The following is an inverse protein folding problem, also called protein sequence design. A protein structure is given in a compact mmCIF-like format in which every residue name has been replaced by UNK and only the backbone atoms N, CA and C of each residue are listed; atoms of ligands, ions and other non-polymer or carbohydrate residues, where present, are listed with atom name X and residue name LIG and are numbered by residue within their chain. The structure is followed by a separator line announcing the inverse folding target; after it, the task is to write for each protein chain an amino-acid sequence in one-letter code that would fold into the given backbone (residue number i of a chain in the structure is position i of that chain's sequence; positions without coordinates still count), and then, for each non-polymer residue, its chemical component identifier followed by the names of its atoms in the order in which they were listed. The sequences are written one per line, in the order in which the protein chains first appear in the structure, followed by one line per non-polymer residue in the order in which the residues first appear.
data_IF_924542088380
#
_entry.id   IF_924542088380
#
_cell.length_a   1.000
_cell.length_b   1.000
_cell.length_c   1.000
_cell.angle_alpha   90.00
_cell.angle_beta   90.00
_cell.angle_gamma   90.00
#
_symmetry.space_group_name_H-M   'P 1'
#
loop_
_entity.id
_entity.type
_entity.pdbx_description
1 polymer ?
#
# COMPACT_ATOMS: atom_id res chain seq x y z
N UNK A 1 -15.64 -13.19 -34.98
CA UNK A 1 -14.32 -14.20 -34.40
C UNK A 1 -13.23 -13.15 -34.73
N UNK A 2 -12.11 -13.08 -33.36
CA UNK A 2 -12.20 -13.75 -32.37
C UNK A 2 -11.31 -13.07 -31.50
N UNK A 3 -10.46 -12.51 -30.27
CA UNK A 3 -10.24 -12.96 -29.21
C UNK A 3 -10.33 -11.36 -28.38
N UNK A 4 -11.63 -11.63 -26.96
CA UNK A 4 -10.60 -10.98 -26.17
C UNK A 4 -9.79 -11.80 -24.87
N UNK A 5 -8.53 -11.97 -25.15
CA UNK A 5 -7.89 -12.21 -24.28
C UNK A 5 -8.19 -12.37 -22.71
N UNK A 6 -8.94 -12.94 -21.99
CA UNK A 6 -9.23 -12.34 -20.58
C UNK A 6 -7.46 -12.98 -19.90
N UNK A 7 -6.79 -12.09 -19.61
CA UNK A 7 -5.51 -12.83 -19.08
C UNK A 7 -5.73 -13.13 -17.51
N UNK A 8 -6.43 -14.34 -16.99
CA UNK A 8 -6.87 -14.84 -15.80
C UNK A 8 -5.35 -15.20 -15.28
N UNK A 9 -5.02 -14.29 -13.90
CA UNK A 9 -3.95 -14.05 -13.39
C UNK A 9 -3.66 -16.05 -13.02
N UNK A 10 -2.56 -16.42 -13.02
CA UNK A 10 -2.23 -17.85 -12.92
C UNK A 10 -2.39 -18.51 -11.44
N UNK A 11 -3.44 -19.61 -10.90
CA UNK A 11 -4.14 -20.11 -9.98
C UNK A 11 -3.09 -21.17 -9.36
N UNK A 12 -2.33 -20.83 -7.98
CA UNK A 12 -1.89 -21.69 -7.72
C UNK A 12 -2.34 -22.93 -6.57
N UNK A 13 -2.32 -23.72 -6.36
CA UNK A 13 -3.26 -24.63 -5.57
C UNK A 13 -1.87 -24.98 -4.27
N UNK A 14 -2.95 -24.20 -3.14
CA UNK A 14 -2.13 -24.33 -2.04
C UNK A 14 -2.95 -25.56 -0.91
N UNK A 15 -2.20 -26.70 -0.13
CA UNK A 15 -2.98 -27.48 0.59
C UNK A 15 -2.64 -27.16 2.10
N UNK A 16 -3.44 -26.61 2.98
CA UNK A 16 -3.69 -26.81 4.33
C UNK A 16 -3.91 -27.12 5.18
N UNK A 17 -3.33 -27.81 6.11
CA UNK A 17 -4.38 -28.71 7.21
C UNK A 17 -4.44 -27.53 8.22
N UNK A 18 -5.78 -27.79 8.67
CA UNK A 18 -6.88 -26.82 9.51
C UNK A 18 -7.48 -27.40 10.57
N UNK A 19 -7.16 -26.78 11.71
CA UNK A 19 -8.00 -27.30 13.40
C UNK A 19 -9.68 -27.52 12.21
N UNK A 20 -9.94 -28.79 12.95
CA UNK A 20 -11.40 -29.75 12.81
C UNK A 20 -12.49 -28.61 12.88
N UNK A 21 -12.20 -27.68 13.75
CA UNK A 21 -13.09 -26.68 14.41
C UNK A 21 -12.95 -25.66 13.36
N UNK A 22 -12.10 -24.97 12.67
CA UNK A 22 -12.08 -23.94 11.93
C UNK A 22 -13.07 -24.24 10.33
N UNK A 23 -12.60 -25.50 10.17
CA UNK A 23 -13.05 -26.30 8.97
C UNK A 23 -14.57 -26.47 8.76
N UNK A 24 -15.33 -26.91 10.00
CA UNK A 24 -16.47 -26.55 10.09
C UNK A 24 -17.22 -25.73 10.11
N UNK A 25 -16.92 -24.50 11.16
CA UNK A 25 -17.34 -23.39 11.13
C UNK A 25 -17.50 -22.38 9.33
N UNK A 26 -16.22 -23.02 8.28
CA UNK A 26 -16.30 -22.56 7.33
C UNK A 26 -17.36 -23.01 6.19
N UNK A 27 -17.32 -24.56 6.83
CA UNK A 27 -18.50 -25.35 5.35
C UNK A 27 -19.77 -24.63 6.62
N UNK A 28 -19.93 -24.79 7.72
CA UNK A 28 -21.05 -23.95 7.80
C UNK A 28 -21.66 -22.78 7.16
N UNK A 29 -20.29 -21.53 7.41
CA UNK A 29 -20.66 -20.39 6.83
C UNK A 29 -21.15 -20.87 4.90
N UNK A 30 -20.19 -21.30 4.50
CA UNK A 30 -20.51 -21.77 3.04
C UNK A 30 -21.90 -22.48 2.74
N UNK A 31 -22.41 -23.09 3.56
CA UNK A 31 -23.93 -23.64 3.21
C UNK A 31 -24.96 -22.43 3.97
N UNK A 32 -24.75 -21.72 4.78
CA UNK A 32 -25.53 -20.67 5.11
C UNK A 32 -25.13 -19.06 4.03
N UNK A 33 -24.53 -19.16 3.38
CA UNK A 33 -24.13 -17.94 2.63
C UNK A 33 -24.30 -18.61 1.31
N UNK A 34 -24.61 -19.90 0.95
CA UNK A 34 -24.89 -20.77 -0.49
C UNK A 34 -23.33 -20.30 -1.74
N UNK A 35 -22.27 -20.13 -0.27
CA UNK A 35 -21.02 -20.01 -1.20
C UNK A 35 -20.19 -20.91 -1.25
N UNK A 36 -19.50 -21.23 -2.68
CA UNK A 36 -18.11 -22.68 -2.47
C UNK A 36 -17.38 -22.54 -1.23
N UNK A 37 -16.92 -23.63 -0.45
CA UNK A 37 -16.09 -23.19 0.59
C UNK A 37 -14.61 -22.94 0.04
N UNK A 38 -13.67 -23.04 -0.33
CA UNK A 38 -13.30 -22.37 -1.64
C UNK A 38 -13.10 -21.11 -1.49
N UNK A 39 -14.39 -20.69 -1.90
CA UNK A 39 -14.81 -19.33 -2.43
C UNK A 39 -14.33 -18.24 -0.82
N UNK A 40 -15.01 -18.95 0.20
CA UNK A 40 -14.75 -18.46 1.35
C UNK A 40 -13.29 -18.52 2.16
N UNK A 41 -12.97 -19.85 2.08
CA UNK A 41 -11.55 -19.56 2.45
C UNK A 41 -10.29 -19.12 1.95
N UNK A 42 -10.61 -18.35 0.64
CA UNK A 42 -9.43 -17.58 -0.39
C UNK A 42 -10.20 -15.87 0.24
N UNK A 43 -11.66 -15.69 0.50
CA UNK A 43 -12.42 -14.65 1.41
C UNK A 43 -11.13 -14.45 2.22
N UNK A 44 -11.48 -15.45 3.37
CA UNK A 44 -10.89 -15.39 4.62
C UNK A 44 -8.94 -15.06 4.89
N UNK A 45 -8.48 -15.91 3.70
CA UNK A 45 -6.86 -15.48 3.70
C UNK A 45 -6.86 -14.12 3.12
N UNK A 46 -7.30 -13.70 1.86
CA UNK A 46 -7.32 -12.02 1.00
C UNK A 46 -7.84 -11.31 1.90
N UNK A 47 -8.61 -11.31 3.02
CA UNK A 47 -9.40 -10.39 3.91
C UNK A 47 -8.02 -10.23 5.29
N UNK A 48 -7.18 -11.12 5.59
CA UNK A 48 -6.11 -11.26 6.59
C UNK A 48 -5.15 -10.76 6.06
N UNK A 49 -4.85 -10.92 4.89
CA UNK A 49 -3.44 -10.55 4.19
C UNK A 49 -2.83 -9.08 4.73
N UNK A 50 -1.61 -8.84 5.22
CA UNK A 50 -1.23 -7.05 5.01
C UNK A 50 -0.91 -6.65 3.60
N UNK A 51 -1.27 -5.50 3.52
CA UNK A 51 -1.70 -4.91 2.03
C UNK A 51 -0.22 -5.08 1.10
N UNK A 52 0.13 -5.32 0.45
CA UNK A 52 1.24 -5.74 -0.46
C UNK A 52 1.66 -4.49 -1.19
N UNK A 53 3.13 -4.56 -1.74
CA UNK A 53 4.02 -3.41 -2.12
C UNK A 53 4.16 -3.59 -3.17
N UNK A 54 3.85 -4.82 -4.05
CA UNK A 54 3.92 -5.10 -5.65
C UNK A 54 3.75 -4.27 -6.48
N UNK A 55 2.87 -3.11 -6.39
CA UNK A 55 2.92 -1.68 -6.70
C UNK A 55 3.35 -0.58 -6.70
N UNK A 56 4.38 -0.75 -5.76
CA UNK A 56 5.01 0.78 -5.30
C UNK A 56 6.40 0.15 -6.46
N UNK A 57 7.07 1.34 -6.32
CA UNK A 57 8.61 1.10 -6.93
C UNK A 57 9.39 0.31 -6.68
N UNK A 58 10.14 -0.19 -7.23
CA UNK A 58 11.11 -1.11 -6.44
C UNK A 58 12.15 -0.73 -5.26
N UNK A 59 12.70 0.67 -5.67
CA UNK A 59 13.89 1.76 -4.91
C UNK A 59 12.68 1.63 -3.37
N UNK A 60 11.71 1.94 -3.34
CA UNK A 60 11.03 1.72 -1.74
C UNK A 60 10.13 0.86 -1.46
N UNK A 61 10.39 -0.13 -1.74
CA UNK A 61 9.50 -1.57 -1.60
C UNK A 61 10.24 -2.25 -0.14
N UNK A 62 11.50 -2.25 -0.44
CA UNK A 62 12.40 -2.67 0.99
C UNK A 62 11.98 -1.82 1.97
N UNK A 63 11.41 -0.47 1.68
CA UNK A 63 11.24 0.37 2.70
C UNK A 63 9.41 0.18 3.37
N UNK A 64 8.85 -0.11 2.22
CA UNK A 64 7.28 -0.78 2.75
C UNK A 64 7.53 -2.00 3.41
N UNK A 65 8.57 -2.96 3.25
CA UNK A 65 7.72 -4.23 3.83
C UNK A 65 8.40 -3.56 5.24
N UNK A 66 10.10 -3.45 5.66
CA UNK A 66 10.30 -3.19 7.00
C UNK A 66 9.27 -2.28 7.74
N UNK A 67 8.39 -1.33 6.74
CA UNK A 67 6.87 -0.96 7.49
C UNK A 67 6.29 -2.08 8.63
N UNK A 68 5.77 -2.89 7.91
CA UNK A 68 5.07 -3.97 8.63
C UNK A 68 5.53 -4.54 9.79
N UNK A 69 6.59 -4.52 10.13
CA UNK A 69 7.22 -4.88 11.11
C UNK A 69 7.06 -3.49 12.85
N UNK A 70 6.69 -2.36 12.42
CA UNK A 70 7.10 -1.21 13.35
C UNK A 70 6.10 -1.17 14.30
N UNK A 71 5.89 -0.89 15.23
CA UNK A 71 4.75 -0.23 16.22
C UNK A 71 3.87 0.27 15.85
N UNK A 72 2.48 0.21 16.43
CA UNK A 72 1.56 1.24 15.86
C UNK A 72 1.43 2.62 16.35
N UNK A 73 1.96 3.20 17.14
CA UNK A 73 3.19 4.72 17.56
C UNK A 73 3.99 4.62 16.40
N UNK A 74 4.76 4.29 15.81
CA UNK A 74 5.64 4.63 14.57
C UNK A 74 4.87 4.72 13.57
N UNK A 75 3.93 3.74 12.75
CA UNK A 75 3.21 3.99 11.85
C UNK A 75 2.53 5.11 12.02
N UNK A 76 1.82 5.46 13.19
CA UNK A 76 0.70 6.85 13.37
C UNK A 76 1.93 8.08 13.01
N UNK A 77 3.05 8.37 14.04
CA UNK A 77 4.47 9.49 13.44
C UNK A 77 4.46 9.21 11.79
N UNK A 78 4.58 8.07 11.14
CA UNK A 78 4.98 8.28 9.53
C UNK A 78 3.54 8.44 8.87
N UNK A 79 2.08 8.13 9.29
CA UNK A 79 1.27 8.08 8.66
C UNK A 79 0.99 9.71 8.60
N UNK A 80 1.06 10.66 10.09
CA UNK A 80 0.91 12.26 9.95
C UNK A 80 2.52 12.76 9.61
N UNK A 81 3.14 12.42 9.09
CA UNK A 81 4.40 13.47 8.99
C UNK A 81 3.88 14.13 7.98
N UNK A 82 4.52 15.51 7.93
CA UNK A 82 4.90 16.85 6.91
C UNK A 82 6.00 17.21 6.31
N UNK A 83 6.35 17.16 5.05
CA UNK A 83 7.55 17.49 4.56
C UNK A 83 8.00 18.46 5.56
N UNK A 84 9.37 19.07 5.53
CA UNK A 84 10.04 19.86 6.44
C UNK A 84 9.43 21.24 5.78
N UNK A 85 8.73 22.19 6.63
CA UNK A 85 8.33 23.48 6.01
C UNK A 85 9.45 24.71 4.74
N UNK A 86 10.48 24.13 5.66
CA UNK A 86 11.77 24.62 4.29
C UNK A 86 11.81 23.95 3.10
N UNK A 87 11.79 22.53 3.40
CA UNK A 87 11.43 21.77 1.91
C UNK A 87 10.11 22.37 1.18
N UNK A 88 9.11 22.67 1.74
CA UNK A 88 8.19 22.93 0.95
C UNK A 88 8.17 24.16 0.64
N UNK A 89 8.45 25.08 1.10
CA UNK A 89 8.85 26.27 0.45
C UNK A 89 9.69 26.87 -0.57
N UNK A 90 11.12 25.92 -0.68
CA UNK A 90 11.55 25.55 -1.48
C UNK A 90 11.17 25.06 -2.77
N UNK A 91 10.14 24.44 -2.81
CA UNK A 91 9.74 22.90 -3.59
C UNK A 91 8.76 24.45 -4.53
N UNK A 92 8.31 24.95 -3.99
CA UNK A 92 7.48 26.19 -4.12
C UNK A 92 7.92 27.54 -4.99
N UNK A 93 9.11 27.66 -4.61
CA UNK A 93 10.06 28.75 -5.02
C UNK A 93 10.49 28.26 -6.09
N UNK A 94 10.92 27.38 -6.39
CA UNK A 94 11.41 26.49 -7.48
C UNK A 94 10.39 26.14 -8.93
N UNK A 95 8.92 25.75 -8.24
CA UNK A 95 8.06 25.75 -9.05
C UNK A 95 7.72 26.96 -9.68
N UNK A 96 7.82 27.78 -8.98
CA UNK A 96 7.48 29.30 -9.32
C UNK A 96 8.07 30.10 -10.28
N UNK A 97 9.14 29.78 -10.13
CA UNK A 97 10.75 30.42 -11.15
C UNK A 97 10.65 29.39 -12.78
N UNK A 98 10.35 28.27 -12.47
CA UNK A 98 10.13 27.59 -13.57
C UNK A 98 8.52 27.76 -14.87
N UNK A 99 8.02 28.38 -14.41
CA UNK A 99 6.91 28.79 -15.02
C UNK A 99 7.17 30.30 -15.70
N UNK A 100 8.07 31.16 -14.82
CA UNK A 100 8.88 32.17 -15.61
C UNK A 100 9.72 31.96 -16.50
N UNK A 101 11.03 31.15 -16.00
CA UNK A 101 12.16 30.61 -16.71
C UNK A 101 12.71 29.83 -16.49
N UNK A 102 13.38 29.07 -17.55
CA UNK A 102 14.18 27.82 -17.45
C UNK A 102 14.98 27.49 -16.24
N UNK A 103 14.81 26.68 -15.80
CA UNK A 103 15.50 26.55 -14.62
C UNK A 103 17.35 26.15 -14.93
N UNK A 104 18.42 26.84 -14.05
CA UNK A 104 19.73 26.41 -14.26
C UNK A 104 19.71 24.56 -13.92
N UNK A 105 20.73 23.91 -14.18
CA UNK A 105 20.57 22.42 -14.32
C UNK A 105 20.42 21.84 -13.06
N UNK A 106 21.34 22.46 -11.88
CA UNK A 106 21.15 22.60 -10.32
C UNK A 106 19.86 22.77 -9.68
N UNK A 107 19.18 24.19 -10.24
CA UNK A 107 17.72 23.95 -9.27
C UNK A 107 16.78 22.83 -10.28
N UNK A 108 16.92 22.60 -11.54
CA UNK A 108 16.11 21.38 -11.66
C UNK A 108 16.18 20.58 -11.41
N UNK A 109 17.71 19.87 -10.94
CA UNK A 109 17.40 18.67 -10.22
C UNK A 109 17.51 18.71 -8.86
N UNK A 110 17.58 19.64 -7.90
CA UNK A 110 17.32 19.72 -7.00
C UNK A 110 15.33 19.93 -6.72
N UNK A 111 15.14 20.72 -7.69
CA UNK A 111 13.60 20.58 -7.63
C UNK A 111 12.82 18.70 -8.18
N UNK A 112 13.41 18.12 -8.95
CA UNK A 112 13.52 16.71 -9.09
C UNK A 112 13.46 16.09 -8.14
N UNK A 113 14.70 16.64 -6.90
CA UNK A 113 14.43 15.66 -6.34
C UNK A 113 13.94 15.55 -4.85
N UNK A 114 13.00 17.06 -4.50
CA UNK A 114 12.23 17.33 -3.70
C UNK A 114 10.96 16.78 -4.23
N UNK A 115 10.43 16.44 -5.26
CA UNK A 115 9.47 16.08 -5.75
C UNK A 115 9.53 14.25 -5.93
N UNK A 116 10.78 13.47 -6.06
CA UNK A 116 10.89 12.23 -5.66
C UNK A 116 10.72 12.03 -4.09
N UNK A 117 11.31 12.92 -3.23
CA UNK A 117 11.15 12.83 -1.68
C UNK A 117 9.72 13.07 -0.87
N UNK A 118 8.83 14.02 -2.15
CA UNK A 118 7.96 14.34 -1.44
C UNK A 118 6.59 12.71 -2.27
N UNK A 119 6.92 12.60 -3.11
CA UNK A 119 6.13 11.18 -3.50
C UNK A 119 6.60 10.09 -3.07
N UNK A 120 7.80 9.92 -2.40
CA UNK A 120 8.29 8.67 -1.39
C UNK A 120 7.44 9.39 0.23
N UNK A 121 7.24 10.06 0.41
CA UNK A 121 7.16 10.71 1.96
C UNK A 121 5.30 10.03 1.71
N UNK A 122 4.71 10.42 0.63
CA UNK A 122 3.19 10.23 -0.05
C UNK A 122 3.08 8.45 0.05
N UNK A 123 3.92 7.84 -0.27
CA UNK A 123 3.53 6.45 -0.53
C UNK A 123 3.83 6.11 1.20
N UNK A 124 4.66 6.35 1.58
CA UNK A 124 5.15 5.73 3.22
C UNK A 124 3.65 6.16 3.85
N UNK A 125 3.21 7.36 3.95
CA UNK A 125 2.41 7.93 4.51
C UNK A 125 0.69 7.36 4.26
N UNK A 126 0.48 7.15 2.79
CA UNK A 126 -0.73 5.87 2.43
C UNK A 126 -0.64 4.56 2.70
N UNK A 127 0.63 3.94 3.07
CA UNK A 127 0.84 2.49 3.54
C UNK A 127 0.85 2.49 4.58
N UNK A 128 1.30 3.34 5.60
CA UNK A 128 1.14 3.81 7.52
C UNK A 128 -0.52 3.52 7.43
N UNK A 129 -1.44 4.06 6.86
CA UNK A 129 -2.85 4.47 6.67
C UNK A 129 -2.93 2.72 6.22
N UNK A 130 -2.65 2.45 5.60
CA UNK A 130 -3.44 1.00 5.10
C UNK A 130 -3.09 -0.12 6.66
N UNK A 131 -1.47 -0.17 6.75
CA UNK A 131 -1.65 -1.05 7.89
C UNK A 131 -1.95 -0.88 8.92
N UNK A 132 -2.17 0.51 9.68
CA UNK A 132 -3.19 0.88 10.98
C UNK A 132 -4.34 0.60 10.45
N UNK A 133 -4.87 0.58 9.51
CA UNK A 133 -6.38 -0.23 9.25
C UNK A 133 -6.26 -1.39 8.80
N UNK A 134 -5.64 -2.15 8.63
CA UNK A 134 -5.18 -3.31 8.73
C UNK A 134 -5.22 -4.64 10.29
N UNK A 135 -4.16 -3.30 10.53
CA UNK A 135 -4.60 -3.85 12.57
C UNK A 135 -5.73 -3.14 13.36
N UNK A 136 -6.64 -3.10 13.06
CA UNK A 136 -7.55 -2.27 13.14
C UNK A 136 -7.66 -0.84 13.90
N UNK A 137 -6.95 -0.74 13.71
CA UNK A 137 -7.06 0.53 14.19
C UNK A 137 -8.29 1.83 13.23
N UNK A 138 -8.66 2.56 14.63
CA UNK A 138 -9.62 3.95 13.77
C UNK A 138 -8.81 4.58 12.97
N UNK A 139 -9.13 4.96 11.74
CA UNK A 139 -8.28 6.25 11.40
C UNK A 139 -9.27 7.61 11.30
N UNK A 140 -8.45 8.77 11.77
CA UNK A 140 -8.64 9.63 11.90
C UNK A 140 -9.84 10.32 11.32
N UNK A 141 -11.16 11.22 11.05
CA UNK A 141 -12.15 11.54 10.28
C UNK A 141 -11.48 12.85 9.86
#
# INVERSE_FOLDING_TARGET
FEYAIALTEPTLKLTVELPESIFRHLKQIAEQTHQPLETLAVQSITGNLPPSVDNAPPEIQADLLAMQQLAIDDLRQIAQSQLPPAQQQRYLDLLEKRQVASLPPAESQELSDLRLAADQLTLRKAYAWNLLRWRGQRLPA
#
